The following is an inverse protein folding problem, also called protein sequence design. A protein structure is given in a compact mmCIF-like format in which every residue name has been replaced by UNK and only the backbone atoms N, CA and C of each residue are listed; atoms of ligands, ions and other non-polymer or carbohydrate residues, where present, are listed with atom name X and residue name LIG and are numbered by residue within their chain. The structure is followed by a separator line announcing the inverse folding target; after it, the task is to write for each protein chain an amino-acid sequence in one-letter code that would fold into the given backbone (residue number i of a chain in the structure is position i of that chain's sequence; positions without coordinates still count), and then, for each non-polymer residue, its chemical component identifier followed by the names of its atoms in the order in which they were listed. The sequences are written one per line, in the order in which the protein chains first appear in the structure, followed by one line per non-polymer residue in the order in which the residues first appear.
data_IF_852030279584
#
_entry.id   IF_852030279584
#
_cell.length_a   1.000
_cell.length_b   1.000
_cell.length_c   1.000
_cell.angle_alpha   90.00
_cell.angle_beta   90.00
_cell.angle_gamma   90.00
#
_symmetry.space_group_name_H-M   'P 1'
#
loop_
_entity.id
_entity.type
_entity.pdbx_description
1 polymer ?
#
# COMPACT_ATOMS: atom_id res chain seq x y z
N UNK A 1 -29.83 34.96 31.28
CA UNK A 1 -28.40 35.06 31.88
C UNK A 1 -27.90 34.32 31.20
N UNK A 2 -27.34 35.27 29.55
CA UNK A 2 -26.51 33.99 28.93
C UNK A 2 -25.15 33.41 29.00
N UNK A 3 -24.66 32.67 28.84
CA UNK A 3 -23.61 32.13 29.06
C UNK A 3 -22.65 32.32 27.72
N UNK A 4 -21.20 32.80 27.66
CA UNK A 4 -20.65 33.71 27.31
C UNK A 4 -20.01 32.27 26.64
N UNK A 5 -19.30 32.67 25.48
CA UNK A 5 -18.67 31.87 24.15
C UNK A 5 -17.65 31.40 24.74
N UNK A 6 -16.82 32.14 25.45
CA UNK A 6 -15.81 31.44 26.30
C UNK A 6 -15.74 30.70 27.43
N UNK A 7 -16.69 30.61 27.48
CA UNK A 7 -17.47 29.07 28.97
C UNK A 7 -17.05 27.90 28.23
N UNK A 8 -17.03 27.52 26.93
CA UNK A 8 -16.50 26.89 26.23
C UNK A 8 -15.62 25.90 25.74
N UNK A 9 -14.54 27.03 25.43
CA UNK A 9 -13.25 27.07 25.19
C UNK A 9 -12.47 25.89 25.88
N UNK A 10 -12.74 25.31 27.00
CA UNK A 10 -11.97 24.40 27.79
C UNK A 10 -12.55 23.26 27.15
N UNK A 11 -13.94 23.19 27.00
CA UNK A 11 -14.57 21.96 26.81
C UNK A 11 -14.41 21.56 25.48
N UNK A 12 -14.05 22.37 24.47
CA UNK A 12 -13.18 22.25 23.06
C UNK A 12 -11.77 21.93 23.11
N UNK A 13 -11.29 22.50 23.88
CA UNK A 13 -9.59 21.88 24.10
C UNK A 13 -9.42 20.22 24.55
N UNK A 14 -10.73 20.00 25.35
CA UNK A 14 -10.22 18.44 26.12
C UNK A 14 -11.12 17.55 24.59
N UNK A 15 -11.71 18.24 23.87
CA UNK A 15 -12.74 17.28 22.55
C UNK A 15 -11.35 17.11 21.48
N UNK A 16 -10.93 18.00 21.74
CA UNK A 16 -9.34 18.20 20.69
C UNK A 16 -8.56 17.04 20.83
N UNK A 17 -8.23 17.17 22.47
CA UNK A 17 -7.20 15.90 22.50
C UNK A 17 -7.62 14.84 23.14
N UNK A 18 -8.75 14.56 22.97
CA UNK A 18 -9.19 13.11 22.59
C UNK A 18 -8.76 12.20 21.25
N UNK A 19 -8.76 13.06 19.98
CA UNK A 19 -8.71 12.74 18.99
C UNK A 19 -7.07 12.10 19.09
N UNK A 20 -6.51 11.44 19.57
CA UNK A 20 -5.34 10.78 19.33
C UNK A 20 -5.34 10.03 18.66
N UNK A 21 -4.75 9.81 17.43
CA UNK A 21 -4.09 9.22 16.03
C UNK A 21 -4.35 7.74 16.44
N UNK A 22 -5.69 6.77 15.81
CA UNK A 22 -5.25 5.98 15.15
C UNK A 22 -5.29 5.96 13.90
N UNK A 23 -3.75 6.14 14.16
CA UNK A 23 -2.79 5.68 12.92
C UNK A 23 -3.68 4.22 12.62
N UNK A 24 -3.80 4.09 11.59
CA UNK A 24 -3.71 2.04 10.84
C UNK A 24 -2.74 1.88 10.83
N UNK A 25 -2.60 0.70 11.66
CA UNK A 25 -1.60 0.17 11.67
C UNK A 25 -0.99 -0.56 10.35
N UNK A 26 0.06 -0.55 9.91
CA UNK A 26 0.26 -1.10 8.09
C UNK A 26 0.01 -2.98 8.63
N UNK A 27 -1.05 -3.25 8.29
CA UNK A 27 -1.63 -4.60 7.89
C UNK A 27 -0.74 -5.57 7.24
N UNK A 28 0.20 -5.51 7.44
CA UNK A 28 1.33 -6.69 6.09
C UNK A 28 0.43 -7.81 5.90
N UNK A 29 -0.25 -8.01 4.88
CA UNK A 29 -0.65 -9.45 4.27
C UNK A 29 -0.25 -10.30 3.94
N UNK A 30 0.21 -11.47 4.34
CA UNK A 30 0.63 -12.97 4.09
C UNK A 30 -0.12 -13.05 2.65
N UNK A 31 0.76 -13.24 1.36
CA UNK A 31 0.45 -14.02 0.28
C UNK A 31 0.04 -15.68 0.65
N UNK A 32 -1.15 -15.93 0.84
CA UNK A 32 -1.50 -17.25 0.47
C UNK A 32 -1.31 -17.95 -0.84
N UNK A 33 -0.43 -18.93 -0.66
CA UNK A 33 -0.48 -20.05 -1.87
C UNK A 33 -0.21 -21.16 -1.78
N UNK A 34 -0.67 -21.86 -2.82
CA UNK A 34 -0.89 -23.35 -2.67
C UNK A 34 0.16 -24.32 -1.44
N UNK A 35 1.34 -23.76 -1.95
CA UNK A 35 2.79 -23.92 -1.35
C UNK A 35 2.91 -23.62 -0.05
N UNK A 36 1.76 -22.75 0.64
CA UNK A 36 2.38 -22.09 2.06
C UNK A 36 2.13 -20.36 2.08
N UNK A 37 2.33 -19.68 3.07
CA UNK A 37 2.49 -18.28 3.22
C UNK A 37 4.07 -17.61 2.94
N UNK A 38 3.97 -16.88 2.22
CA UNK A 38 4.80 -15.84 1.90
C UNK A 38 4.78 -14.52 2.31
N UNK A 39 5.67 -14.20 3.38
CA UNK A 39 5.91 -12.36 3.88
C UNK A 39 6.25 -12.19 2.92
N UNK A 40 5.41 -10.78 2.59
CA UNK A 40 5.46 -9.98 1.76
C UNK A 40 6.34 -8.61 2.63
N UNK A 41 7.62 -7.99 2.13
CA UNK A 41 8.53 -7.03 2.45
C UNK A 41 7.61 -6.15 1.70
N UNK A 42 7.59 -4.46 2.60
CA UNK A 42 7.37 -3.23 2.13
C UNK A 42 8.31 -2.57 1.34
N UNK A 43 8.30 -2.19 0.54
CA UNK A 43 9.20 -1.39 -1.21
C UNK A 43 9.68 -1.97 -1.50
N UNK A 44 9.70 -1.62 -2.64
CA UNK A 44 9.97 -2.24 -4.30
C UNK A 44 11.71 -1.76 -4.14
N UNK A 45 12.21 -0.19 -3.22
CA UNK A 45 13.02 0.09 -3.57
C UNK A 45 14.36 -0.64 -3.00
N UNK A 46 13.97 -1.95 -1.99
CA UNK A 46 15.35 -2.88 -1.48
C UNK A 46 15.87 -3.74 -2.34
N UNK A 47 14.54 -4.16 -3.05
CA UNK A 47 15.22 -5.42 -4.25
C UNK A 47 15.44 -4.55 -5.29
N UNK A 48 14.53 -3.52 -5.82
CA UNK A 48 15.23 -3.00 -7.09
C UNK A 48 16.16 -2.63 -6.91
N UNK A 49 17.63 -2.07 -6.07
CA UNK A 49 18.26 -1.91 -5.66
C UNK A 49 19.86 -3.05 -5.79
N UNK A 50 19.00 -4.10 -6.25
CA UNK A 50 19.78 -5.57 -6.36
C UNK A 50 19.82 -5.64 -8.46
N UNK A 51 21.19 -5.88 -8.75
CA UNK A 51 21.02 -6.36 -10.33
C UNK A 51 20.21 -7.39 -10.48
N UNK A 52 19.17 -7.40 -10.73
CA UNK A 52 18.48 -8.71 -11.32
C UNK A 52 18.74 -8.61 -12.81
N UNK A 53 18.78 -9.72 -13.47
CA UNK A 53 18.45 -10.09 -14.69
C UNK A 53 16.90 -9.84 -15.55
N UNK A 54 16.89 -8.79 -16.23
CA UNK A 54 15.31 -8.67 -16.64
C UNK A 54 14.97 -9.89 -17.95
N UNK A 55 13.88 -9.96 -18.62
CA UNK A 55 12.35 -9.82 -17.33
C UNK A 55 12.46 -10.85 -16.13
N UNK A 56 11.53 -9.71 -15.03
CA UNK A 56 11.86 -10.74 -13.55
C UNK A 56 10.16 -10.76 -13.20
N UNK A 57 9.90 -12.31 -12.97
CA UNK A 57 8.95 -12.48 -12.51
C UNK A 57 8.53 -12.25 -11.04
N UNK A 58 7.88 -11.54 -11.10
CA UNK A 58 7.39 -11.03 -8.95
C UNK A 58 5.55 -11.15 -9.06
N UNK A 59 5.96 -11.42 -7.43
CA UNK A 59 4.61 -11.07 -6.48
C UNK A 59 4.25 -9.77 -6.64
N UNK A 60 3.52 -8.81 -6.82
CA UNK A 60 3.15 -7.58 -6.29
C UNK A 60 1.88 -7.38 -5.67
N UNK A 61 1.74 -7.37 -4.57
CA UNK A 61 0.66 -6.68 -3.49
C UNK A 61 0.40 -5.13 -3.27
N UNK A 62 -0.84 -4.61 -3.92
CA UNK A 62 -1.23 -3.32 -3.72
C UNK A 62 -2.47 -3.31 -2.60
N UNK A 63 -2.30 -2.04 -1.78
CA UNK A 63 -3.33 -1.95 -0.99
C UNK A 63 -4.25 -2.04 -1.52
N UNK A 64 -5.23 -1.58 -2.47
CA UNK A 64 -5.89 -1.02 -3.35
C UNK A 64 -5.94 -1.61 -4.42
N UNK A 65 -7.41 -2.79 -5.05
CA UNK A 65 -6.99 -3.05 -6.68
C UNK A 65 -6.61 -2.19 -7.09
N UNK A 66 -5.23 -1.86 -8.22
CA UNK A 66 -5.29 -0.93 -8.91
C UNK A 66 -6.42 -0.66 -10.29
N UNK A 67 -6.69 0.59 -10.59
CA UNK A 67 -7.91 0.61 -11.44
C UNK A 67 -7.09 0.31 -12.60
N UNK A 68 -7.82 0.33 -14.03
CA UNK A 68 -7.51 0.48 -15.04
C UNK A 68 -6.12 1.51 -15.67
N UNK A 69 -6.43 2.86 -15.18
CA UNK A 69 -5.43 3.53 -15.46
C UNK A 69 -4.41 3.71 -14.99
N UNK A 70 -4.25 2.64 -14.18
CA UNK A 70 -2.66 2.59 -12.92
C UNK A 70 -2.25 1.96 -13.39
N UNK A 71 -3.07 0.77 -14.15
CA UNK A 71 -2.20 -0.35 -14.61
C UNK A 71 -1.71 -0.28 -15.73
N UNK A 72 -2.27 1.00 -17.03
CA UNK A 72 -1.85 1.32 -17.98
C UNK A 72 -0.55 2.19 -17.85
N UNK A 73 -0.03 2.74 -16.67
CA UNK A 73 0.80 3.54 -15.93
C UNK A 73 2.09 2.46 -15.30
N UNK A 74 1.18 1.48 -14.98
CA UNK A 74 2.47 0.27 -14.99
C UNK A 74 3.33 -0.22 -16.70
N UNK A 75 2.30 -0.40 -16.70
CA UNK A 75 2.64 -1.08 -18.23
C UNK A 75 3.39 -0.66 -19.21
N UNK A 76 3.62 1.42 -19.09
CA UNK A 76 4.22 1.92 -19.28
C UNK A 76 5.25 2.42 -18.63
N UNK A 77 5.38 2.22 -17.93
CA UNK A 77 6.70 1.64 -16.37
C UNK A 77 7.44 0.69 -16.99
N UNK A 78 6.66 -0.59 -17.74
CA UNK A 78 7.70 -1.95 -17.68
C UNK A 78 7.24 -2.65 -17.02
N UNK A 79 6.06 -2.54 -16.24
CA UNK A 79 5.45 -3.45 -15.26
C UNK A 79 4.11 -3.94 -15.77
N UNK A 80 4.02 -5.39 -16.43
CA UNK A 80 2.94 -5.97 -16.91
C UNK A 80 2.44 -6.69 -15.74
N UNK A 81 1.27 -6.40 -15.23
CA UNK A 81 0.10 -7.00 -14.37
C UNK A 81 -0.36 -8.31 -15.10
N UNK A 82 0.02 -9.75 -15.08
CA UNK A 82 -0.67 -10.63 -15.63
C UNK A 82 -1.73 -11.44 -14.81
N UNK A 83 -1.57 -12.15 -14.11
CA UNK A 83 -3.01 -12.59 -13.10
C UNK A 83 -3.16 -12.20 -11.44
N UNK A 84 -3.74 -12.34 -11.30
CA UNK A 84 -4.89 -11.53 -10.04
C UNK A 84 -4.64 -13.02 -9.16
N UNK A 85 -4.17 -13.08 -7.74
CA UNK A 85 -4.04 -13.92 -6.89
C UNK A 85 -4.39 -13.03 -5.35
N UNK A 86 -5.74 -13.55 -4.85
CA UNK A 86 -6.01 -13.66 -3.59
C UNK A 86 -5.42 -12.19 -2.80
N UNK A 87 -6.16 -11.61 -2.08
CA UNK A 87 -5.51 -10.29 -1.24
C UNK A 87 -5.03 -8.86 -2.24
N UNK A 88 -5.37 -8.81 -3.14
CA UNK A 88 -5.05 -7.65 -4.05
C UNK A 88 -3.81 -7.55 -4.35
N UNK A 89 -3.35 -9.29 -4.83
CA UNK A 89 -1.87 -9.21 -5.29
C UNK A 89 -1.60 -9.94 -6.50
N UNK A 90 -0.80 -9.86 -7.28
CA UNK A 90 -0.65 -10.16 -9.07
C UNK A 90 0.33 -10.77 -9.21
N UNK A 91 0.84 -11.37 -10.08
CA UNK A 91 1.89 -12.13 -10.96
C UNK A 91 2.11 -11.06 -11.98
N UNK A 92 3.44 -10.47 -11.67
CA UNK A 92 3.72 -9.01 -12.77
C UNK A 92 4.93 -9.68 -12.94
N UNK A 93 5.15 -8.73 -14.64
CA UNK A 93 6.36 -9.26 -15.30
C UNK A 93 6.92 -7.53 -14.87
N UNK A 94 8.39 -7.55 -14.62
CA UNK A 94 9.07 -6.19 -15.16
C UNK A 94 10.34 -6.48 -16.00
N UNK A 95 10.41 -5.49 -16.99
CA UNK A 95 10.94 -5.64 -18.27
C UNK A 95 11.86 -4.63 -18.55
N UNK A 96 12.00 -4.00 -16.68
CA UNK A 96 13.77 -3.00 -17.17
C UNK A 96 13.55 -2.44 -15.56
N UNK A 97 14.83 -1.75 -15.31
CA UNK A 97 15.08 -1.37 -14.16
C UNK A 97 13.84 -0.29 -13.98
N UNK A 98 12.75 -0.19 -12.83
CA UNK A 98 11.76 0.66 -12.91
C UNK A 98 13.02 1.82 -11.49
N UNK A 99 13.00 2.73 -12.24
CA UNK A 99 13.62 3.96 -11.69
C UNK A 99 13.22 4.52 -10.78
#
# INVERSE_FOLDING_TARGET
MGKRFADYIPLLLLLLACNSMYGQAIVHKPLLLKSGRVTTHNNVNEWAAQQYKYPLQVFVQFEKLPSAEQRQLLKSSGVEVLQYIPDNAFVAVVDKKVD
#
